data_IF_194038621941
#
_entry.id   IF_194038621941
#
_cell.length_a   1.000
_cell.length_b   1.000
_cell.length_c   1.000
_cell.angle_alpha   90.00
_cell.angle_beta   90.00
_cell.angle_gamma   90.00
#
_symmetry.space_group_name_H-M   'P 1'
#
loop_
_entity.id
_entity.type
_entity.pdbx_description
1 polymer ?
#
# COMPACT_ATOMS: atom_id res chain seq x y z
N UNK A 1 -16.64 27.02 -69.37
CA UNK A 1 -15.70 28.01 -68.67
C UNK A 1 -16.11 28.51 -67.47
N UNK A 2 -15.79 27.55 -66.15
CA UNK A 2 -15.86 28.29 -64.70
C UNK A 2 -16.45 28.91 -63.88
N UNK A 3 -17.09 28.38 -62.85
CA UNK A 3 -16.38 28.34 -61.93
C UNK A 3 -16.03 29.75 -60.73
N UNK A 4 -16.98 30.38 -60.44
CA UNK A 4 -16.33 31.37 -59.14
C UNK A 4 -17.65 32.04 -59.18
N UNK A 5 -18.77 31.80 -58.11
CA UNK A 5 -19.08 32.99 -57.30
C UNK A 5 -19.77 32.66 -56.36
N UNK A 6 -19.34 31.69 -55.55
CA UNK A 6 -20.01 31.09 -54.23
C UNK A 6 -19.02 30.94 -53.07
N UNK A 7 -19.10 32.07 -52.26
CA UNK A 7 -17.92 32.47 -51.44
C UNK A 7 -18.83 33.75 -50.77
N UNK A 8 -18.95 34.28 -50.15
CA UNK A 8 -19.81 35.72 -49.81
C UNK A 8 -21.13 35.81 -48.57
N UNK A 9 -21.77 34.50 -48.70
CA UNK A 9 -23.33 34.84 -48.10
C UNK A 9 -23.39 33.43 -47.12
N UNK A 10 -22.00 33.43 -46.44
CA UNK A 10 -22.31 33.06 -45.11
C UNK A 10 -21.24 33.64 -43.42
N UNK A 11 -21.56 34.77 -43.86
CA UNK A 11 -21.23 35.77 -42.62
C UNK A 11 -21.54 36.46 -42.32
N UNK A 12 -23.29 36.50 -42.29
CA UNK A 12 -24.45 37.33 -41.93
C UNK A 12 -25.16 36.78 -40.84
N UNK A 13 -24.70 35.27 -40.34
CA UNK A 13 -25.82 34.48 -39.32
C UNK A 13 -25.17 34.34 -37.95
N UNK A 14 -23.73 34.45 -38.17
CA UNK A 14 -23.20 34.87 -36.16
C UNK A 14 -23.14 36.44 -35.74
N UNK A 15 -24.70 37.12 -35.98
CA UNK A 15 -24.52 37.97 -34.96
C UNK A 15 -26.18 38.58 -34.63
N UNK A 16 -26.69 37.61 -34.24
CA UNK A 16 -27.95 37.74 -33.99
C UNK A 16 -28.93 36.67 -32.80
N UNK A 17 -28.44 36.59 -32.02
CA UNK A 17 -29.29 36.33 -30.62
C UNK A 17 -28.47 35.95 -29.20
N UNK A 18 -28.21 37.46 -28.90
CA UNK A 18 -27.68 37.17 -27.35
C UNK A 18 -29.63 38.09 -26.63
N UNK A 19 -30.69 37.62 -25.88
CA UNK A 19 -30.74 38.72 -25.14
C UNK A 19 -32.37 37.81 -25.01
N UNK A 20 -33.32 37.18 -24.19
CA UNK A 20 -33.64 36.98 -23.36
C UNK A 20 -34.55 36.36 -22.18
N UNK A 21 -34.60 36.45 -21.21
CA UNK A 21 -35.40 34.87 -20.33
C UNK A 21 -36.57 35.08 -20.23
N UNK A 22 -37.08 34.70 -19.46
CA UNK A 22 -36.69 33.65 -18.11
C UNK A 22 -37.67 32.33 -17.83
N UNK A 23 -37.40 31.63 -16.60
CA UNK A 23 -37.97 30.18 -16.42
C UNK A 23 -39.28 30.39 -15.58
N UNK A 24 -40.08 29.86 -15.78
CA UNK A 24 -40.95 29.47 -14.96
C UNK A 24 -41.92 27.67 -14.99
N UNK A 25 -42.28 27.47 -14.04
CA UNK A 25 -43.44 26.52 -14.37
C UNK A 25 -42.99 25.09 -13.86
N UNK A 26 -43.07 24.77 -12.73
CA UNK A 26 -43.91 23.33 -11.67
C UNK A 26 -44.78 22.40 -12.29
N UNK A 27 -44.73 21.34 -12.01
CA UNK A 27 -45.78 20.51 -11.58
C UNK A 27 -45.76 19.32 -12.57
N UNK A 28 -46.21 17.88 -11.89
CA UNK A 28 -47.01 16.56 -12.58
C UNK A 28 -46.33 15.33 -12.36
N UNK A 29 -46.05 14.87 -11.31
CA UNK A 29 -47.17 13.82 -10.81
C UNK A 29 -47.06 12.66 -11.83
N UNK A 30 -46.55 11.35 -11.71
CA UNK A 30 -47.63 9.74 -11.77
C UNK A 30 -47.41 9.17 -10.46
N UNK A 31 -48.55 9.23 -10.03
CA UNK A 31 -48.39 7.87 -9.28
C UNK A 31 -48.81 6.49 -9.96
N UNK A 32 -47.91 5.11 -9.65
CA UNK A 32 -47.97 3.92 -10.02
C UNK A 32 -48.20 3.30 -9.53
N UNK A 33 -48.86 2.56 -8.43
CA UNK A 33 -48.93 1.10 -7.39
C UNK A 33 -47.66 0.49 -7.16
N UNK A 34 -48.26 0.25 -5.59
CA UNK A 34 -47.64 -0.99 -4.28
C UNK A 34 -48.35 -1.70 -4.83
N UNK A 35 -47.45 -2.99 -4.20
CA UNK A 35 -47.69 -4.04 -3.94
C UNK A 35 -46.93 -4.86 -3.00
N UNK A 36 -47.84 -5.97 -2.08
CA UNK A 36 -47.34 -5.40 -0.87
C UNK A 36 -45.45 -6.34 -0.27
N UNK A 37 -45.05 -5.77 0.70
CA UNK A 37 -45.36 -7.12 2.01
C UNK A 37 -43.87 -7.80 1.93
N UNK A 38 -42.44 -7.74 2.25
CA UNK A 38 -41.72 -8.90 2.66
C UNK A 38 -41.03 -8.43 3.59
N UNK A 39 -41.09 -8.92 5.06
CA UNK A 39 -40.11 -7.84 6.38
C UNK A 39 -38.80 -7.70 6.42
N UNK A 40 -38.11 -6.36 7.04
CA UNK A 40 -37.15 -6.42 7.00
C UNK A 40 -36.07 -7.48 7.81
N UNK A 41 -35.10 -8.04 6.99
CA UNK A 41 -33.76 -8.78 7.82
C UNK A 41 -33.20 -7.98 7.78
N UNK A 42 -32.94 -7.39 9.18
CA UNK A 42 -31.97 -6.33 9.77
C UNK A 42 -30.40 -7.38 9.65
N UNK A 43 -29.41 -7.04 9.41
CA UNK A 43 -27.92 -7.21 9.56
C UNK A 43 -27.48 -7.54 8.29
N UNK A 44 -27.10 -6.85 7.11
CA UNK A 44 -25.83 -7.04 6.45
C UNK A 44 -25.01 -6.04 7.05
N UNK A 45 -23.73 -6.87 7.40
CA UNK A 45 -22.45 -6.34 8.07
C UNK A 45 -21.84 -5.61 6.88
N UNK A 46 -21.88 -4.39 7.24
CA UNK A 46 -21.02 -3.27 6.00
C UNK A 46 -19.86 -3.60 6.45
N UNK A 47 -19.10 -4.56 5.32
CA UNK A 47 -17.88 -4.64 4.98
C UNK A 47 -17.41 -3.36 4.16
N UNK A 48 -17.99 -2.60 3.53
CA UNK A 48 -17.58 -1.82 3.01
C UNK A 48 -16.83 -0.37 3.24
N UNK A 49 -16.75 -0.37 4.38
CA UNK A 49 -16.42 0.95 4.94
C UNK A 49 -14.96 0.85 5.80
N UNK A 50 -14.17 0.00 5.53
CA UNK A 50 -13.10 -0.20 6.98
C UNK A 50 -11.75 0.09 5.71
N UNK A 51 -11.48 1.22 4.50
CA UNK A 51 -10.61 1.89 4.33
C UNK A 51 -9.75 3.25 4.62
N UNK A 52 -9.65 3.00 5.82
CA UNK A 52 -8.84 4.24 6.85
C UNK A 52 -7.21 4.55 6.03
N UNK A 53 -6.90 6.05 6.12
CA UNK A 53 -6.09 6.28 5.62
C UNK A 53 -4.92 5.49 5.70
N UNK A 54 -4.26 5.19 4.75
CA UNK A 54 -3.08 4.65 5.55
C UNK A 54 -2.13 5.31 6.34
N UNK A 55 -1.67 4.68 7.44
CA UNK A 55 -0.94 5.16 8.61
C UNK A 55 0.80 5.13 8.29
N UNK A 56 1.62 5.67 8.49
CA UNK A 56 3.29 5.51 8.44
C UNK A 56 3.49 3.77 8.90
N UNK A 57 2.70 3.49 9.86
CA UNK A 57 2.93 2.01 10.54
C UNK A 57 2.58 0.80 9.45
N UNK A 58 1.29 1.50 9.11
CA UNK A 58 0.69 -0.02 7.69
C UNK A 58 2.02 -0.71 6.78
N UNK A 59 2.91 -0.03 6.07
CA UNK A 59 4.26 -0.60 5.99
C UNK A 59 4.61 -1.82 6.86
N UNK A 60 4.90 -1.35 7.80
CA UNK A 60 6.08 -2.13 8.98
C UNK A 60 4.93 -3.10 9.38
N UNK A 61 3.47 -3.19 9.20
CA UNK A 61 2.51 -4.11 10.15
C UNK A 61 2.31 -5.29 8.58
N UNK A 62 2.15 -4.52 7.39
CA UNK A 62 2.07 -5.29 6.10
C UNK A 62 3.05 -6.17 5.79
N UNK A 63 4.58 -5.71 6.08
CA UNK A 63 6.23 -6.28 5.82
C UNK A 63 6.28 -7.34 7.24
N UNK A 64 6.29 -7.19 8.18
CA UNK A 64 5.73 -7.62 10.00
C UNK A 64 5.04 -9.28 9.23
N UNK A 65 3.80 -9.16 8.23
CA UNK A 65 2.61 -10.37 7.89
C UNK A 65 3.69 -10.97 7.18
N UNK A 66 4.32 -10.67 6.11
CA UNK A 66 4.53 -11.19 5.08
C UNK A 66 5.90 -12.05 5.73
N UNK A 67 6.71 -11.33 6.29
CA UNK A 67 7.50 -11.95 7.07
C UNK A 67 7.38 -13.78 8.10
N UNK A 68 6.04 -13.33 8.65
CA UNK A 68 5.48 -13.66 9.40
C UNK A 68 4.37 -14.87 8.98
N UNK A 69 4.56 -14.97 7.58
CA UNK A 69 3.52 -16.28 7.07
C UNK A 69 5.06 -17.02 6.34
N UNK A 70 5.82 -16.22 6.52
CA UNK A 70 7.33 -17.04 6.08
C UNK A 70 8.12 -17.85 7.15
N UNK A 71 7.84 -17.29 8.63
CA UNK A 71 8.16 -18.35 9.19
C UNK A 71 8.08 -19.97 9.22
N UNK A 72 8.73 -20.45 10.18
CA UNK A 72 8.13 -22.41 10.41
C UNK A 72 8.89 -22.81 11.56
N UNK A 73 7.98 -23.73 11.99
CA UNK A 73 8.27 -24.70 13.44
C UNK A 73 7.76 -24.14 14.73
N UNK A 74 7.34 -24.98 15.58
CA UNK A 74 6.61 -24.59 16.74
C UNK A 74 6.15 -23.35 17.49
N UNK A 75 7.08 -22.51 17.22
CA UNK A 75 7.06 -20.80 17.89
C UNK A 75 7.48 -19.91 16.33
N UNK A 76 7.11 -20.65 15.49
CA UNK A 76 7.96 -20.04 14.42
C UNK A 76 9.23 -19.05 14.46
N UNK A 77 10.16 -20.25 14.61
CA UNK A 77 11.50 -19.91 15.00
C UNK A 77 12.48 -20.34 14.57
N UNK A 78 12.00 -21.04 13.19
CA UNK A 78 12.52 -21.39 11.84
C UNK A 78 11.98 -20.50 10.84
N UNK A 79 13.31 -19.95 10.00
CA UNK A 79 12.92 -19.76 8.64
C UNK A 79 13.65 -20.60 7.54
N UNK A 80 13.86 -20.15 5.94
CA UNK A 80 13.93 -20.52 5.46
C UNK A 80 15.01 -19.78 4.55
N UNK A 81 16.09 -20.09 4.77
CA UNK A 81 17.10 -18.42 4.26
C UNK A 81 17.03 -18.63 2.58
N UNK A 82 16.99 -19.96 2.22
CA UNK A 82 16.39 -20.39 0.91
C UNK A 82 14.96 -19.75 0.04
N UNK A 83 14.26 -19.46 1.61
CA UNK A 83 13.15 -18.73 0.98
C UNK A 83 13.10 -17.46 0.24
N UNK A 84 12.74 -17.03 -0.59
CA UNK A 84 13.21 -15.55 -1.60
C UNK A 84 12.97 -14.15 -0.98
N UNK A 85 11.38 -14.96 0.17
CA UNK A 85 10.59 -13.53 0.49
C UNK A 85 12.11 -12.54 1.83
N UNK A 86 12.42 -13.63 2.58
CA UNK A 86 13.47 -13.69 3.42
C UNK A 86 15.17 -12.86 3.13
N UNK A 87 14.70 -13.04 1.44
CA UNK A 87 16.06 -12.32 0.44
C UNK A 87 15.34 -11.05 -0.28
N UNK A 88 14.21 -10.89 -0.14
CA UNK A 88 13.72 -9.86 -0.40
C UNK A 88 13.32 -8.73 0.18
N UNK A 89 12.93 -8.92 1.71
CA UNK A 89 12.40 -8.49 2.65
C UNK A 89 13.88 -8.00 3.99
N UNK A 90 14.66 -9.42 3.48
CA UNK A 90 15.96 -9.08 3.79
C UNK A 90 16.91 -7.91 3.47
N UNK A 91 17.25 -7.04 3.46
CA UNK A 91 18.82 -6.55 3.54
C UNK A 91 19.32 -7.55 4.59
N UNK A 92 19.74 -8.98 3.55
CA UNK A 92 20.04 -9.47 3.96
C UNK A 92 21.44 -9.82 5.17
N UNK A 93 22.13 -8.62 3.79
CA UNK A 93 23.23 -8.02 4.64
C UNK A 93 23.38 -7.07 5.47
N UNK A 94 22.29 -6.01 5.85
CA UNK A 94 21.87 -5.69 7.22
C UNK A 94 21.75 -6.61 8.27
N UNK A 95 20.89 -7.55 7.83
CA UNK A 95 20.58 -8.74 8.83
C UNK A 95 21.61 -9.58 9.10
N UNK A 96 22.46 -10.10 8.14
CA UNK A 96 23.48 -11.16 8.54
C UNK A 96 24.66 -10.32 8.95
N UNK A 97 24.70 -8.89 8.94
CA UNK A 97 25.93 -8.43 9.81
C UNK A 97 25.56 -7.94 11.33
N UNK A 98 24.23 -7.96 11.40
CA UNK A 98 23.82 -7.86 12.63
C UNK A 98 23.79 -9.25 13.37
N UNK A 99 23.29 -10.75 12.55
CA UNK A 99 23.55 -11.67 12.87
C UNK A 99 24.62 -12.09 12.93
N UNK A 100 25.60 -11.93 11.83
CA UNK A 100 27.02 -12.29 12.35
C UNK A 100 27.64 -12.44 13.86
N UNK A 101 26.87 -11.30 14.34
CA UNK A 101 27.57 -11.59 16.35
C UNK A 101 26.70 -12.09 17.20
N UNK A 102 25.76 -12.76 16.73
CA UNK A 102 24.48 -13.54 17.67
C UNK A 102 24.25 -14.60 16.49
N UNK A 103 24.10 -15.74 17.64
CA UNK A 103 23.03 -17.13 17.52
C UNK A 103 21.57 -17.08 17.00
N UNK A 104 21.27 -16.07 17.48
CA UNK A 104 19.31 -15.88 17.70
C UNK A 104 19.06 -15.55 16.45
N UNK A 105 19.98 -15.49 15.25
CA UNK A 105 19.47 -15.19 13.64
C UNK A 105 19.24 -16.39 13.19
N UNK A 106 19.63 -17.83 13.66
CA UNK A 106 19.57 -19.05 13.25
C UNK A 106 18.44 -19.43 13.15
N UNK A 107 18.15 -20.13 11.83
CA UNK A 107 17.24 -20.82 11.84
C UNK A 107 16.64 -21.76 12.98
N UNK A 108 15.50 -22.19 13.75
CA UNK A 108 15.32 -23.06 14.97
C UNK A 108 16.27 -21.69 15.76
N UNK A 109 16.35 -20.81 15.61
CA UNK A 109 16.86 -19.76 17.11
C UNK A 109 15.81 -18.61 16.64
N UNK A 110 15.21 -18.35 15.99
CA UNK A 110 15.15 -16.76 15.46
C UNK A 110 14.12 -16.31 16.52
N UNK A 111 14.74 -15.04 17.25
CA UNK A 111 14.11 -14.32 17.99
C UNK A 111 13.13 -13.63 17.99
N UNK A 112 12.30 -12.93 18.68
CA UNK A 112 11.58 -11.95 18.67
C UNK A 112 11.96 -10.46 18.10
N UNK A 113 13.28 -10.20 18.84
CA UNK A 113 14.14 -9.24 18.51
C UNK A 113 14.53 -9.27 16.79
N UNK A 114 15.07 -10.63 16.02
CA UNK A 114 15.41 -10.70 15.52
C UNK A 114 14.36 -10.54 13.97
N UNK A 115 13.16 -11.03 14.73
CA UNK A 115 11.72 -10.64 13.82
C UNK A 115 11.93 -8.78 13.34
N UNK A 116 11.44 -8.38 14.72
CA UNK A 116 11.41 -6.95 14.73
C UNK A 116 12.29 -6.07 14.09
N UNK A 117 13.95 -6.40 13.83
CA UNK A 117 15.01 -6.39 13.20
C UNK A 117 14.91 -6.29 11.60
N UNK A 118 14.36 -7.63 11.30
CA UNK A 118 14.25 -8.27 9.71
C UNK A 118 13.24 -7.41 9.28
N UNK A 119 11.86 -6.91 9.79
CA UNK A 119 10.42 -6.27 9.39
C UNK A 119 11.51 -4.77 9.21
N UNK A 120 11.95 -4.26 9.73
CA UNK A 120 12.14 -2.29 9.79
C UNK A 120 13.83 -2.58 8.56
N UNK A 121 14.56 -3.74 8.65
CA UNK A 121 15.87 -3.85 7.49
C UNK A 121 15.15 -4.37 6.48
N UNK A 122 14.19 -4.84 5.83
CA UNK A 122 13.13 -4.71 4.93
C UNK A 122 12.77 -3.78 4.54
N UNK A 123 12.33 -2.70 5.05
CA UNK A 123 11.97 -1.65 4.79
C UNK A 123 12.70 -0.57 4.32
N UNK A 124 14.12 -0.87 4.20
CA UNK A 124 14.98 0.13 4.13
C UNK A 124 15.50 1.10 5.04
N UNK A 125 14.70 0.61 5.91
CA UNK A 125 14.70 2.00 7.57
C UNK A 125 15.07 1.12 8.75
N UNK A 126 16.70 0.47 8.58
CA UNK A 126 17.19 -0.40 9.86
C UNK A 126 16.61 0.03 11.54
N UNK A 127 16.40 -0.23 12.64
CA UNK A 127 16.00 0.30 13.80
C UNK A 127 17.66 0.84 14.43
N UNK A 128 17.67 1.88 14.75
CA UNK A 128 18.96 2.74 15.43
C UNK A 128 19.33 1.49 16.79
N UNK A 129 20.95 1.44 16.23
CA UNK A 129 21.77 0.63 17.10
C UNK A 129 21.45 0.66 18.54
N UNK A 130 21.14 1.62 18.92
CA UNK A 130 20.47 2.18 20.55
C UNK A 130 19.43 1.63 20.67
N UNK A 131 18.50 1.07 19.87
CA UNK A 131 17.01 0.71 20.51
C UNK A 131 17.31 -0.88 20.51
N UNK A 132 18.12 -1.46 19.41
CA UNK A 132 18.42 -2.48 19.90
C UNK A 132 19.44 -3.49 20.62
N UNK A 133 18.60 -4.11 21.97
CA UNK A 133 18.92 -4.68 23.27
C UNK A 133 18.10 -5.81 23.36
N UNK A 134 18.33 -6.67 24.08
CA UNK A 134 16.68 -7.48 25.13
C UNK A 134 15.15 -6.61 24.45
N UNK A 135 14.61 -7.56 24.79
CA UNK A 135 12.96 -7.86 24.19
C UNK A 135 12.40 -6.62 25.34
N UNK A 136 13.02 -7.34 26.39
CA UNK A 136 12.59 -5.77 27.49
C UNK A 136 13.26 -4.46 27.56
N UNK A 137 14.21 -3.84 27.04
CA UNK A 137 15.11 -3.19 27.06
C UNK A 137 14.73 -2.29 25.60
N UNK A 138 13.91 -2.66 24.72
CA UNK A 138 12.88 -1.92 23.66
C UNK A 138 12.53 -0.82 24.31
N UNK A 139 11.49 -0.85 25.45
CA UNK A 139 10.63 0.40 25.82
C UNK A 139 11.54 1.92 26.25
N UNK A 140 12.87 1.28 27.37
CA UNK A 140 13.44 2.03 27.75
C UNK A 140 14.45 2.55 26.90
N UNK A 141 14.76 2.24 26.10
CA UNK A 141 15.96 2.22 24.69
C UNK A 141 15.22 3.36 23.73
N UNK A 142 13.79 3.39 23.64
CA UNK A 142 12.99 4.11 22.70
C UNK A 142 12.86 5.32 23.41
N UNK A 143 12.64 5.68 24.78
CA UNK A 143 12.52 6.84 25.76
C UNK A 143 13.39 8.01 25.13
N UNK A 144 14.96 7.78 25.01
CA UNK A 144 15.23 9.53 24.77
C UNK A 144 15.67 9.01 22.90
N UNK A 145 15.22 8.31 22.12
CA UNK A 145 15.57 8.46 20.47
C UNK A 145 14.47 9.04 19.99
N UNK A 146 15.13 9.88 19.05
CA UNK A 146 14.70 10.75 18.30
C UNK A 146 13.72 10.35 17.44
N UNK A 147 12.50 10.42 16.96
CA UNK A 147 11.78 9.68 15.99
C UNK A 147 10.78 8.54 16.42
N UNK A 148 11.09 8.61 17.88
CA UNK A 148 10.37 7.69 18.18
C UNK A 148 9.86 7.96 19.27
N UNK A 149 8.25 7.46 19.95
CA UNK A 149 7.75 7.93 20.60
C UNK A 149 7.26 6.46 21.77
N UNK A 150 6.95 7.01 22.54
CA UNK A 150 6.62 5.68 24.07
C UNK A 150 5.23 6.24 24.32
N UNK A 151 4.11 4.92 24.19
CA UNK A 151 2.53 5.25 24.21
C UNK A 151 2.56 4.23 25.30
N UNK A 152 2.72 4.49 26.88
CA UNK A 152 2.46 3.73 28.02
C UNK A 152 0.86 3.15 28.05
N UNK A 153 1.08 2.20 28.00
CA UNK A 153 -0.34 1.28 28.62
C UNK A 153 -1.92 2.44 28.78
N UNK A 154 -1.30 3.13 30.28
CA UNK A 154 -2.32 4.21 30.84
C UNK A 154 -2.91 5.19 29.66
N UNK A 155 -2.17 5.24 28.86
CA UNK A 155 -1.77 6.19 27.71
C UNK A 155 -2.65 5.80 26.35
N UNK A 156 -2.60 4.10 26.24
CA UNK A 156 -3.13 3.51 24.45
C UNK A 156 -4.53 3.56 24.68
N UNK A 157 -5.11 4.12 25.48
CA UNK A 157 -6.79 4.22 25.18
C UNK A 157 -7.04 5.35 24.66
N UNK A 158 -6.14 6.54 24.86
CA UNK A 158 -5.94 7.71 24.39
C UNK A 158 -5.56 7.63 23.14
N UNK A 159 -4.25 7.71 23.12
CA UNK A 159 -3.46 7.27 22.11
C UNK A 159 -2.98 6.67 21.06
N UNK A 160 -3.89 5.62 21.59
CA UNK A 160 -4.77 4.59 20.40
C UNK A 160 -3.54 3.73 19.91
N UNK A 161 -3.06 2.15 20.02
CA UNK A 161 -2.36 1.83 19.10
C UNK A 161 -2.76 2.15 17.34
N UNK A 162 -1.69 1.90 16.85
CA UNK A 162 -1.58 1.84 15.32
C UNK A 162 -1.24 0.63 14.64
N UNK A 163 -1.34 -0.05 13.19
CA UNK A 163 -0.65 -0.75 12.72
C UNK A 163 0.33 -0.08 12.73
N UNK A 164 1.50 -1.18 12.69
CA UNK A 164 3.38 -0.77 12.74
C UNK A 164 3.98 -0.77 14.55
N UNK A 165 2.88 -0.20 14.99
CA UNK A 165 3.81 0.29 15.87
C UNK A 165 4.17 -1.15 16.79
N UNK A 166 5.69 -0.78 17.14
CA UNK A 166 6.60 -1.79 18.12
C UNK A 166 5.32 -2.05 19.57
N UNK A 167 5.42 -3.64 20.18
CA UNK A 167 4.53 -3.93 21.46
C UNK A 167 5.95 -4.30 22.48
N UNK A 168 5.79 -3.22 23.53
CA UNK A 168 6.78 -3.90 24.58
C UNK A 168 6.84 -4.64 25.46
N UNK A 169 6.98 -5.43 25.63
CA UNK A 169 6.71 -6.33 27.23
C UNK A 169 8.36 -6.58 28.42
N UNK A 170 7.38 -6.82 29.25
CA UNK A 170 8.76 -7.18 30.04
C UNK A 170 8.27 -8.37 31.33
N UNK A 171 9.01 -8.96 31.65
CA UNK A 171 8.88 -10.70 32.41
C UNK A 171 8.79 -11.50 31.39
N UNK A 172 7.95 -12.27 31.58
CA UNK A 172 8.46 -13.70 31.10
C UNK A 172 8.71 -15.10 31.61
N UNK A 173 8.84 -15.75 31.28
CA UNK A 173 9.33 -17.27 32.51
C UNK A 173 10.80 -16.93 32.55
N UNK A 174 11.36 -16.56 31.40
CA UNK A 174 13.19 -16.01 32.18
C UNK A 174 13.24 -15.09 32.31
N UNK A 175 12.26 -13.86 32.14
CA UNK A 175 12.74 -12.38 32.36
C UNK A 175 12.85 -11.71 31.48
N UNK A 176 13.12 -12.12 30.13
CA UNK A 176 13.59 -11.58 29.09
C UNK A 176 12.54 -10.51 28.13
N UNK A 177 11.48 -10.27 28.64
CA UNK A 177 10.79 -9.81 28.01
C UNK A 177 9.93 -10.15 27.05
N UNK A 178 9.45 -9.09 25.68
CA UNK A 178 9.28 -9.72 24.50
C UNK A 178 9.03 -8.34 23.61
N UNK A 179 8.89 -8.65 22.21
CA UNK A 179 8.78 -7.45 21.13
C UNK A 179 8.06 -7.75 20.06
N UNK A 180 7.26 -7.30 20.19
CA UNK A 180 6.25 -7.54 18.54
C UNK A 180 5.98 -5.88 17.86
N UNK A 181 5.26 -6.68 16.50
CA UNK A 181 4.69 -5.64 16.12
C UNK A 181 3.64 -5.92 15.43
N UNK A 182 2.36 -4.50 15.75
CA UNK A 182 1.17 -4.34 15.68
C UNK A 182 0.66 -4.45 14.11
N UNK A 183 0.06 -5.58 13.96
CA UNK A 183 -0.36 -6.04 12.33
C UNK A 183 -1.86 -5.56 12.18
N UNK A 184 -3.06 -5.88 13.13
CA UNK A 184 -4.07 -5.15 13.13
C UNK A 184 -5.01 -4.70 14.25
N UNK A 185 -6.23 -4.17 14.08
CA UNK A 185 -6.58 -3.72 15.16
C UNK A 185 -8.11 -3.33 15.56
N UNK A 186 -8.88 -3.25 16.45
CA UNK A 186 -10.45 -3.07 16.38
C UNK A 186 -10.21 -2.53 17.83
N UNK A 187 -10.50 -1.31 18.05
CA UNK A 187 -10.89 -0.17 18.86
C UNK A 187 -12.09 -0.85 20.00
N UNK A 188 -12.33 -0.62 21.24
CA UNK A 188 -13.13 -0.47 22.04
C UNK A 188 -14.46 0.06 22.01
N UNK A 189 -15.22 -0.27 21.87
CA UNK A 189 -16.60 0.67 21.85
C UNK A 189 -17.36 0.78 23.51
N UNK A 190 -18.07 1.80 23.88
CA UNK A 190 -18.57 1.51 25.24
C UNK A 190 -19.67 -0.04 25.56
N UNK A 191 -19.49 -0.57 24.57
CA UNK A 191 -20.38 -1.82 24.84
C UNK A 191 -19.65 -3.31 24.14
N UNK A 192 -18.77 -2.76 23.67
CA UNK A 192 -18.01 -3.76 23.00
C UNK A 192 -16.14 -3.56 23.42
N UNK A 193 -15.75 -4.79 23.69
CA UNK A 193 -13.88 -4.89 24.10
C UNK A 193 -13.68 -4.58 22.13
N UNK A 194 -12.35 -4.33 22.22
CA UNK A 194 -12.10 -4.29 21.10
C UNK A 194 -10.60 -5.50 21.06
N UNK A 195 -9.58 -5.25 20.07
CA UNK A 195 -8.85 -6.12 20.17
C UNK A 195 -7.31 -5.86 19.00
N UNK A 196 -6.21 -5.83 19.43
CA UNK A 196 -4.73 -5.50 19.08
C UNK A 196 -4.15 -6.93 18.81
N UNK A 197 -3.90 -7.47 16.99
CA UNK A 197 -3.28 -8.29 16.59
C UNK A 197 -2.08 -7.76 16.36
N UNK A 198 -1.08 -8.64 16.75
CA UNK A 198 0.95 -8.63 16.32
C UNK A 198 0.74 -9.46 15.84
N UNK A 199 2.19 -9.24 14.66
CA UNK A 199 2.82 -11.17 14.63
C UNK A 199 4.57 -10.28 15.55
N UNK A 200 4.79 -11.60 15.61
CA UNK A 200 6.11 -11.97 16.62
C UNK A 200 7.02 -13.02 15.82
N UNK A 201 7.77 -13.36 16.75
CA UNK A 201 8.78 -14.36 16.73
C UNK A 201 8.66 -15.21 17.79
N UNK A 202 9.65 -16.37 17.92
CA UNK A 202 9.41 -17.56 18.99
C UNK A 202 8.68 -17.30 20.56
N UNK A 203 7.46 -17.01 19.71
CA UNK A 203 6.08 -17.09 20.90
C UNK A 203 5.05 -17.88 20.57
N UNK A 204 3.83 -18.34 21.44
CA UNK A 204 2.79 -18.17 21.02
C UNK A 204 2.23 -17.53 19.99
N UNK A 205 1.44 -18.34 19.48
CA UNK A 205 0.07 -17.61 18.47
C UNK A 205 -1.05 -18.32 18.22
N UNK A 206 -1.82 -17.53 17.14
CA UNK A 206 -3.47 -18.58 17.25
C UNK A 206 -3.74 -18.22 15.63
N UNK A 207 -2.96 -18.05 14.56
CA UNK A 207 -3.21 -18.02 13.09
C UNK A 207 -3.08 -19.27 12.67
N UNK A 208 -2.52 -20.69 13.22
CA UNK A 208 -2.95 -21.73 12.49
C UNK A 208 -3.30 -22.67 13.45
N UNK A 209 -4.42 -23.58 13.50
CA UNK A 209 -5.37 -24.35 14.25
C UNK A 209 -4.21 -25.63 13.94
N UNK A 210 -3.18 -25.82 14.06
CA UNK A 210 -2.28 -27.06 14.60
C UNK A 210 -1.27 -26.20 16.07
N UNK A 211 -1.67 -27.39 16.67
CA UNK A 211 -1.26 -27.15 18.35
C UNK A 211 0.46 -26.94 18.09
N UNK A 212 0.93 -27.76 17.20
CA UNK A 212 2.83 -27.86 16.71
C UNK A 212 3.17 -26.86 15.55
N UNK A 213 1.97 -25.39 15.06
CA UNK A 213 2.66 -24.47 14.35
C UNK A 213 1.70 -23.68 14.52
N UNK A 214 1.25 -23.11 15.97
CA UNK A 214 0.42 -21.74 16.45
C UNK A 214 0.43 -20.56 15.49
N UNK A 215 1.41 -20.78 15.08
CA UNK A 215 1.56 -19.20 14.07
C UNK A 215 2.35 -18.29 15.04
N UNK A 216 2.56 -17.14 13.90
CA UNK A 216 3.03 -15.81 15.45
C UNK A 216 2.15 -14.92 15.24
N UNK A 217 1.07 -14.98 14.60
CA UNK A 217 0.02 -13.34 14.51
C UNK A 217 -0.54 -13.87 16.38
N UNK A 218 -1.06 -12.90 17.38
CA UNK A 218 -1.94 -13.50 18.09
C UNK A 218 -2.35 -12.36 18.81
N UNK A 219 -3.16 -11.97 19.32
CA UNK A 219 -4.70 -11.23 19.85
C UNK A 219 -4.10 -11.12 20.97
N UNK A 220 -4.31 -9.55 21.85
CA UNK A 220 -4.59 -9.37 23.03
C UNK A 220 -5.93 -8.58 22.87
N UNK A 221 -6.62 -8.67 23.93
CA UNK A 221 -8.14 -8.19 24.00
C UNK A 221 -7.77 -6.71 24.91
N UNK A 222 -8.46 -6.07 23.99
CA UNK A 222 -8.65 -4.82 24.41
C UNK A 222 -9.79 -4.36 24.98
N UNK A 223 -9.82 -4.24 26.53
CA UNK A 223 -11.36 -3.58 27.24
C UNK A 223 -11.78 -2.47 26.45
N UNK A 224 -13.13 -2.40 27.01
CA UNK A 224 -14.01 -1.18 27.44
C UNK A 224 -13.38 -0.14 28.18
N UNK A 225 -13.02 -0.69 29.21
CA UNK A 225 -12.67 0.39 29.92
C UNK A 225 -11.09 0.58 29.47
N UNK A 226 -10.69 0.73 28.53
CA UNK A 226 -9.38 0.80 28.36
C UNK A 226 -7.96 -0.06 28.89
N UNK A 227 -8.41 -1.10 29.93
CA UNK A 227 -7.37 -2.46 29.93
C UNK A 227 -6.73 -2.89 29.08
N UNK A 228 -5.67 -3.16 28.64
CA UNK A 228 -5.33 -4.57 27.80
C UNK A 228 -5.05 -5.77 28.40
N UNK A 229 -5.97 -6.52 27.78
CA UNK A 229 -5.11 -7.92 28.69
C UNK A 229 -3.75 -8.95 27.75
N UNK A 230 -3.29 -9.27 28.36
CA UNK A 230 -1.86 -9.57 27.68
C UNK A 230 -1.94 -11.44 27.96
N UNK A 231 -0.33 -11.52 27.40
CA UNK A 231 -0.13 -13.52 27.81
C UNK A 231 0.20 -12.86 29.55
N UNK A 232 0.14 -14.30 30.24
CA UNK A 232 0.40 -14.72 31.60
C UNK A 232 1.65 -14.70 31.52
N UNK A 233 2.20 -13.82 32.70
CA UNK A 233 3.56 -13.84 33.36
C UNK A 233 4.36 -12.55 32.89
N UNK A 234 3.77 -11.93 31.54
CA UNK A 234 4.04 -11.00 30.54
C UNK A 234 4.15 -9.54 31.63
N UNK A 235 4.49 -8.41 31.70
CA UNK A 235 3.92 -6.94 31.76
C UNK A 235 3.76 -6.48 30.93
N UNK A 236 2.73 -5.85 30.22
CA UNK A 236 2.81 -4.96 28.57
C UNK A 236 3.32 -3.39 29.21
N UNK A 237 4.13 -3.12 28.69
CA UNK A 237 5.02 -2.01 29.19
C UNK A 237 4.39 -0.60 27.74
N UNK A 238 3.98 -1.14 26.94
CA UNK A 238 3.27 0.08 25.99
C UNK A 238 3.38 0.09 24.48
N UNK A 239 3.18 0.43 23.87
CA UNK A 239 3.73 0.68 22.11
C UNK A 239 4.69 1.52 22.21
N UNK A 240 5.50 1.29 21.01
CA UNK A 240 6.77 2.11 20.68
C UNK A 240 6.29 2.52 19.36
N UNK A 241 6.02 3.78 18.67
CA UNK A 241 5.93 3.96 17.75
C UNK A 241 6.88 5.21 17.03
N UNK A 242 7.16 4.85 16.15
CA UNK A 242 8.12 5.84 15.06
C UNK A 242 7.51 6.81 14.49
N UNK A 243 7.85 8.04 15.44
CA UNK A 243 7.23 9.25 14.88
C UNK A 243 7.83 10.52 13.69
N UNK A 244 9.02 10.18 13.60
CA UNK A 244 9.77 10.85 12.59
C UNK A 244 10.36 10.25 11.89
N UNK A 245 10.85 10.16 10.53
CA UNK A 245 11.55 9.82 9.24
C UNK A 245 10.97 9.08 8.36
N UNK A 246 10.07 9.01 7.57
CA UNK A 246 10.17 8.89 6.09
C UNK A 246 11.85 9.26 5.44
N UNK A 247 12.16 8.63 4.68
CA UNK A 247 13.52 8.34 4.26
C UNK A 247 13.10 9.69 3.46
N UNK A 248 13.93 11.08 3.19
CA UNK A 248 14.30 11.82 2.58
C UNK A 248 15.00 11.07 1.45
N UNK A 249 15.66 10.29 1.50
CA UNK A 249 16.62 9.33 0.92
C UNK A 249 15.64 8.16 0.57
N UNK A 250 15.60 7.89 -0.79
CA UNK A 250 15.13 6.17 -1.24
C UNK A 250 16.25 5.55 -0.85
N UNK A 251 15.63 4.11 -0.29
CA UNK A 251 16.89 2.99 -0.01
C UNK A 251 17.53 2.56 -1.34
N UNK A 252 18.54 2.21 -1.18
CA UNK A 252 19.57 1.79 -2.30
C UNK A 252 18.60 0.31 -3.22
N UNK A 253 18.51 0.64 -3.96
CA UNK A 253 18.20 -0.54 -4.98
C UNK A 253 17.70 -2.43 -4.41
N UNK A 254 16.39 -2.13 -4.18
CA UNK A 254 16.38 -4.21 -3.89
C UNK A 254 16.06 -4.50 -5.49
N UNK A 255 16.93 -5.84 -5.61
CA UNK A 255 17.21 -6.55 -6.73
C UNK A 255 16.33 -7.84 -6.30
N UNK A 256 15.36 -8.17 -6.68
CA UNK A 256 14.62 -9.98 -6.50
C UNK A 256 15.35 -10.69 -6.96
N UNK A 257 15.34 -11.89 -6.44
CA UNK A 257 15.63 -13.35 -6.97
C UNK A 257 14.63 -14.01 -7.92
N UNK A 258 14.93 -14.73 -8.86
CA UNK A 258 13.71 -15.50 -9.69
C UNK A 258 13.29 -16.39 -8.97
N UNK A 259 13.55 -17.38 -8.00
CA UNK A 259 13.18 -17.79 -6.85
C UNK A 259 11.93 -17.10 -5.97
N UNK A 260 12.15 -15.75 -6.09
CA UNK A 260 10.99 -14.96 -5.28
C UNK A 260 9.74 -15.28 -5.40
N UNK A 261 9.68 -15.07 -7.20
CA UNK A 261 8.65 -15.24 -7.98
C UNK A 261 7.60 -16.10 -7.89
N UNK A 262 8.26 -17.60 -7.40
CA UNK A 262 7.38 -18.88 -7.93
C UNK A 262 7.53 -19.20 -6.09
N UNK A 263 7.77 -18.62 -4.95
CA UNK A 263 7.56 -18.71 -3.68
C UNK A 263 5.92 -18.28 -3.49
N UNK A 264 5.64 -17.10 -4.49
CA UNK A 264 4.40 -16.63 -4.29
C UNK A 264 3.40 -17.01 -4.56
N UNK A 265 3.18 -17.80 -5.47
CA UNK A 265 2.45 -18.84 -5.70
C UNK A 265 1.67 -19.65 -4.91
N UNK A 266 2.32 -20.32 -3.99
CA UNK A 266 2.04 -20.82 -2.90
C UNK A 266 1.33 -20.47 -2.14
N UNK A 267 0.75 -19.33 -1.70
CA UNK A 267 0.05 -18.59 -0.42
C UNK A 267 -1.48 -18.55 -1.01
N UNK A 268 -1.87 -19.62 0.03
CA UNK A 268 -3.18 -20.26 -0.41
C UNK A 268 -4.52 -19.21 0.28
N UNK A 269 -4.16 -17.69 0.02
CA UNK A 269 -5.17 -16.64 0.32
C UNK A 269 -4.93 -15.70 -1.16
N UNK A 270 -5.92 -15.71 -1.90
CA UNK A 270 -5.66 -14.85 -3.14
C UNK A 270 -5.05 -13.50 -2.95
N UNK A 271 -5.55 -12.76 -1.82
CA UNK A 271 -5.94 -11.26 -1.75
C UNK A 271 -3.96 -11.51 -1.20
N UNK A 272 -3.96 -12.19 -0.11
CA UNK A 272 -2.24 -12.07 0.34
C UNK A 272 -1.28 -12.56 -0.70
N UNK A 273 -1.81 -13.70 -1.74
CA UNK A 273 -0.49 -13.77 -3.17
C UNK A 273 -0.68 -12.69 -3.83
N UNK A 274 -1.64 -11.89 -4.13
CA UNK A 274 -1.48 -10.70 -5.15
C UNK A 274 -0.58 -9.18 -4.29
N UNK A 275 -0.77 -9.21 -2.66
CA UNK A 275 0.02 -8.24 -1.90
C UNK A 275 1.29 -9.16 -2.25
N UNK A 276 1.99 -9.84 -2.02
CA UNK A 276 3.08 -10.24 -2.01
C UNK A 276 3.76 -9.57 -3.47
N UNK A 277 2.76 -10.35 -4.22
CA UNK A 277 3.29 -10.21 -5.81
C UNK A 277 3.24 -8.43 -6.28
N UNK A 278 2.04 -7.78 -5.54
CA UNK A 278 2.59 -6.11 -5.29
C UNK A 278 4.10 -5.87 -4.78
N UNK A 279 4.34 -6.09 -4.05
CA UNK A 279 5.40 -6.26 -3.30
C UNK A 279 6.61 -5.97 -4.07
N UNK A 280 7.00 -7.42 -4.37
CA UNK A 280 7.63 -8.14 -5.40
C UNK A 280 7.92 -7.06 -6.38
N UNK A 281 7.12 -6.53 -7.08
CA UNK A 281 6.70 -5.90 -8.23
C UNK A 281 7.52 -4.60 -8.02
N UNK A 282 6.86 -3.89 -6.85
CA UNK A 282 7.39 -2.37 -6.31
C UNK A 282 9.20 -2.54 -5.89
N UNK A 283 9.62 -3.70 -4.80
CA UNK A 283 10.67 -4.00 -5.16
C UNK A 283 11.87 -4.04 -6.13
N UNK A 284 11.08 -5.16 -7.27
CA UNK A 284 11.89 -5.29 -8.93
C UNK A 284 12.37 -3.74 -9.05
N UNK A 285 11.57 -3.06 -9.26
CA UNK A 285 11.10 -1.77 -9.71
C UNK A 285 11.44 -0.51 -9.22
N UNK A 286 12.49 -0.98 -7.97
CA UNK A 286 13.03 0.20 -6.87
C UNK A 286 11.80 1.01 -6.70
N UNK A 287 10.71 1.06 -6.66
CA UNK A 287 9.59 1.40 -6.10
C UNK A 287 9.21 1.32 -4.99
N UNK A 288 9.06 2.29 -3.73
CA UNK A 288 8.55 1.86 -2.43
C UNK A 288 7.07 1.34 -2.20
N UNK A 289 7.52 -0.19 -1.58
CA UNK A 289 6.78 -1.48 -1.10
C UNK A 289 5.13 -0.57 -0.89
N UNK A 290 5.24 -0.28 0.27
CA UNK A 290 4.02 0.27 1.02
C UNK A 290 3.06 1.36 -0.21
N UNK A 291 3.25 2.34 -1.00
CA UNK A 291 2.86 2.85 -1.57
C UNK A 291 2.13 2.15 -3.03
N UNK A 292 3.22 1.38 -3.10
CA UNK A 292 2.69 0.52 -4.38
C UNK A 292 1.48 -0.49 -4.15
N UNK A 293 1.70 -0.93 -2.88
CA UNK A 293 0.74 -1.78 -2.06
C UNK A 293 -0.37 -0.88 -2.32
N UNK A 294 -0.40 0.59 -1.20
CA UNK A 294 -1.58 1.36 -1.63
C UNK A 294 -2.62 1.53 -2.25
N UNK A 295 -1.15 1.95 -3.57
CA UNK A 295 -1.90 2.09 -4.70
C UNK A 295 -2.91 1.50 -5.34
N UNK A 296 -2.64 -0.16 -5.34
CA UNK A 296 -2.70 -1.60 -5.54
C UNK A 296 -4.56 -1.42 -5.20
N UNK A 297 -4.29 -0.95 -3.43
CA UNK A 297 -6.00 -0.76 -2.82
C UNK A 297 -6.51 0.06 -3.37
N UNK A 298 -5.82 0.88 -3.78
CA UNK A 298 -6.75 2.26 -4.15
C UNK A 298 -7.40 1.79 -5.54
N UNK A 299 -7.07 0.94 -6.57
CA UNK A 299 -7.54 0.67 -7.39
C UNK A 299 -8.86 -0.42 -7.24
N UNK A 300 -8.19 -0.92 -6.94
CA UNK A 300 -9.16 -2.15 -7.03
C UNK A 300 -9.57 -2.97 -4.95
N UNK A 301 -9.08 -2.33 -3.93
CA UNK A 301 -8.92 -3.03 -3.12
C UNK A 301 -7.73 -4.39 -3.34
N UNK A 302 -7.05 -4.53 -4.17
CA UNK A 302 -6.21 -5.92 -4.33
C UNK A 302 -6.86 -6.97 -5.12
N UNK A 303 -8.31 -6.57 -5.34
CA UNK A 303 -8.80 -7.76 -5.70
C UNK A 303 -8.98 -7.80 -7.28
N UNK A 304 -8.78 -8.60 -7.72
CA UNK A 304 -8.29 -8.68 -9.58
C UNK A 304 -10.04 -8.63 -10.11
N UNK A 305 -11.11 -10.01 -9.03
CA UNK A 305 -12.30 -10.16 -10.04
C UNK A 305 -13.40 -9.56 -9.23
N UNK A 306 -14.09 -9.14 -10.37
CA UNK A 306 -15.89 -9.11 -9.56
C UNK A 306 -16.33 -9.90 -8.67
N UNK A 307 -16.95 -9.28 -7.91
CA UNK A 307 -17.98 -10.17 -6.50
C UNK A 307 -19.34 -9.90 -6.68
N UNK A 308 -20.21 -10.84 -6.30
CA UNK A 308 -21.60 -10.46 -6.16
C UNK A 308 -22.07 -10.07 -4.78
N UNK A 309 -23.40 -9.30 -4.57
CA UNK A 309 -23.68 -9.55 -3.14
C UNK A 309 -23.08 -10.18 -2.01
N UNK A 310 -22.93 -11.40 -2.22
CA UNK A 310 -22.66 -12.23 -1.27
C UNK A 310 -20.53 -12.13 -1.14
N UNK A 311 -20.07 -11.60 -1.85
CA UNK A 311 -18.92 -11.33 -2.00
C UNK A 311 -18.18 -12.80 -2.81
N UNK A 312 -19.13 -13.50 -3.28
CA UNK A 312 -18.48 -15.01 -4.48
C UNK A 312 -18.03 -14.05 -5.62
N UNK A 313 -16.85 -14.54 -6.19
CA UNK A 313 -16.05 -14.21 -7.48
C UNK A 313 -17.10 -14.16 -8.26
N UNK A 314 -17.67 -13.88 -9.26
CA UNK A 314 -18.56 -13.74 -10.59
C UNK A 314 -17.71 -14.31 -11.39
N UNK A 315 -18.77 -15.21 -11.69
CA UNK A 315 -17.89 -16.22 -13.45
C UNK A 315 -18.47 -15.88 -14.40
N UNK A 316 -17.84 -15.97 -15.74
CA UNK A 316 -18.69 -16.11 -17.10
C UNK A 316 -19.60 -17.12 -17.27
N UNK A 317 -19.79 -17.37 -18.29
CA UNK A 317 -20.62 -18.51 -18.57
C UNK A 317 -19.51 -19.76 -19.09
N UNK A 318 -18.26 -19.63 -19.12
CA UNK A 318 -17.12 -20.69 -19.57
C UNK A 318 -16.98 -21.29 -18.08
N UNK A 319 -17.40 -20.44 -16.89
CA UNK A 319 -16.75 -20.13 -15.42
C UNK A 319 -15.47 -19.89 -15.26
N UNK A 320 -15.08 -18.97 -15.76
CA UNK A 320 -14.13 -18.03 -15.60
C UNK A 320 -13.85 -16.67 -14.64
N UNK A 321 -12.97 -16.54 -13.88
CA UNK A 321 -13.34 -15.47 -12.85
C UNK A 321 -13.52 -14.37 -13.99
N UNK A 322 -14.70 -13.12 -13.93
CA UNK A 322 -14.52 -11.93 -14.25
C UNK A 322 -13.53 -10.59 -13.65
N UNK A 323 -12.98 -10.42 -14.62
CA UNK A 323 -12.14 -9.23 -14.14
C UNK A 323 -12.99 -8.27 -13.95
N UNK A 324 -12.35 -7.48 -12.72
CA UNK A 324 -12.82 -6.54 -12.06
C UNK A 324 -12.69 -5.27 -12.51
N UNK A 325 -13.89 -4.59 -13.16
CA UNK A 325 -13.84 -3.09 -14.08
C UNK A 325 -14.04 -1.93 -13.49
N UNK A 326 -13.52 -0.92 -13.77
CA UNK A 326 -14.36 0.16 -13.45
C UNK A 326 -14.90 1.09 -14.43
N UNK A 327 -16.18 1.89 -14.37
CA UNK A 327 -17.00 2.56 -15.09
C UNK A 327 -16.19 3.43 -16.23
N UNK A 328 -15.03 3.68 -16.39
CA UNK A 328 -13.88 4.09 -17.39
C UNK A 328 -13.22 2.79 -17.95
N UNK A 329 -13.96 1.36 -18.06
CA UNK A 329 -13.50 0.61 -18.49
C UNK A 329 -11.66 0.00 -18.07
N UNK A 330 -11.03 0.80 -16.95
CA UNK A 330 -10.50 0.06 -16.52
C UNK A 330 -10.43 -1.44 -16.13
N UNK A 331 -9.45 -2.18 -15.88
CA UNK A 331 -9.17 -3.85 -15.78
C UNK A 331 -8.74 -4.32 -15.03
N UNK A 332 -9.46 -5.22 -14.01
CA UNK A 332 -8.07 -5.49 -13.00
C UNK A 332 -7.83 -5.26 -11.90
N UNK A 333 -6.90 -6.16 -11.16
CA UNK A 333 -6.30 -5.44 -9.89
C UNK A 333 -5.47 -3.90 -9.85
N UNK A 334 -5.24 -3.77 -11.09
CA UNK A 334 -4.09 -2.75 -11.59
C UNK A 334 -4.97 -1.51 -12.01
N UNK A 335 -6.35 -1.95 -12.51
CA UNK A 335 -6.90 -1.08 -13.18
C UNK A 335 -6.77 -0.39 -14.62
N UNK A 336 -5.74 -1.32 -15.12
CA UNK A 336 -5.62 -0.47 -16.73
C UNK A 336 -6.25 -0.24 -17.67
N UNK A 337 -5.84 0.84 -18.28
CA UNK A 337 -7.08 0.59 -19.57
C UNK A 337 -6.58 -0.42 -20.26
N UNK A 338 -7.21 -1.02 -21.48
CA UNK A 338 -6.77 -1.57 -22.45
C UNK A 338 -5.82 -0.94 -23.60
N UNK A 339 -5.82 0.29 -23.92
CA UNK A 339 -4.56 0.87 -24.33
C UNK A 339 -3.33 0.95 -23.47
N UNK A 340 -3.27 1.72 -22.26
CA UNK A 340 -2.33 1.64 -21.54
C UNK A 340 -1.54 0.05 -21.54
N UNK A 341 -2.38 -1.10 -21.19
CA UNK A 341 -2.13 -2.08 -20.85
C UNK A 341 -1.27 -2.97 -22.75
N UNK A 342 -1.58 -2.44 -23.94
CA UNK A 342 -1.17 -2.94 -24.87
C UNK A 342 0.08 -1.98 -24.47
N UNK A 343 0.08 -0.70 -24.67
CA UNK A 343 1.65 -0.04 -24.21
C UNK A 343 2.43 -0.33 -23.66
N UNK A 344 2.20 -1.40 -22.74
CA UNK A 344 3.52 -1.92 -21.82
C UNK A 344 3.98 -3.12 -22.26
N UNK A 345 5.40 -3.05 -22.45
CA UNK A 345 6.22 -4.27 -22.98
C UNK A 345 6.34 -5.50 -22.23
N UNK A 346 5.90 -6.47 -22.96
CA UNK A 346 6.16 -7.94 -22.28
C UNK A 346 6.97 -8.17 -21.26
N UNK A 347 8.73 -7.62 -21.22
CA UNK A 347 9.44 -8.16 -20.59
C UNK A 347 9.18 -7.15 -19.00
N UNK A 348 8.54 -6.29 -18.90
CA UNK A 348 7.82 -5.63 -17.85
C UNK A 348 7.60 -6.66 -16.65
N UNK A 349 6.62 -7.99 -17.61
CA UNK A 349 6.05 -8.99 -16.84
C UNK A 349 7.15 -9.57 -15.96
N UNK A 350 8.08 -9.93 -16.41
CA UNK A 350 9.47 -10.53 -15.98
C UNK A 350 10.27 -10.09 -14.64
N UNK A 351 10.09 -10.28 -13.84
CA UNK A 351 10.62 -10.07 -12.21
C UNK A 351 11.98 -10.66 -12.11
N UNK A 352 12.13 -11.42 -12.94
CA UNK A 352 14.11 -12.15 -12.60
C UNK A 352 14.78 -10.91 -12.82
N UNK A 353 16.03 -11.06 -11.37
CA UNK A 353 16.92 -10.37 -11.16
C UNK A 353 17.94 -9.80 -12.66
N UNK A 354 17.70 -10.86 -13.55
CA UNK A 354 18.50 -10.23 -14.52
C UNK A 354 17.78 -8.94 -16.08
N UNK A 355 16.63 -9.28 -15.30
CA UNK A 355 15.87 -8.49 -16.31
C UNK A 355 15.77 -6.89 -15.88
N UNK A 356 16.44 -6.09 -16.20
CA UNK A 356 16.72 -4.81 -16.13
C UNK A 356 15.13 -3.86 -15.35
N UNK A 357 15.36 -3.11 -14.86
CA UNK A 357 14.09 -1.98 -15.04
C UNK A 357 13.39 -1.34 -15.77
N UNK A 358 14.76 -1.23 -16.71
CA UNK A 358 14.30 -0.10 -17.97
C UNK A 358 14.00 -1.54 -18.99
N UNK A 359 13.39 -1.83 -19.17
CA UNK A 359 12.59 -3.19 -19.91
C UNK A 359 12.79 -2.79 -21.64
N UNK A 360 12.29 -1.36 -21.86
CA UNK A 360 12.15 -0.31 -22.67
C UNK A 360 13.67 -0.54 -23.89
N UNK A 361 14.71 -0.46 -22.63
CA UNK A 361 16.24 -0.62 -23.49
C UNK A 361 16.97 -1.63 -24.15
N UNK A 362 16.51 -2.75 -24.09
CA UNK A 362 17.31 -3.85 -24.00
C UNK A 362 16.79 -3.97 -25.37
N UNK A 363 17.94 -4.94 -26.49
CA UNK A 363 18.03 -5.62 -27.63
C UNK A 363 16.89 -6.61 -27.40
N UNK A 364 15.89 -6.64 -28.60
CA UNK A 364 15.14 -8.14 -28.72
C UNK A 364 13.73 -8.48 -27.62
N UNK A 365 13.47 -6.89 -26.82
CA UNK A 365 12.65 -6.99 -26.16
C UNK A 365 11.21 -7.07 -27.27
N UNK A 366 10.26 -7.43 -27.49
CA UNK A 366 9.26 -7.75 -28.40
C UNK A 366 8.70 -6.09 -28.84
N UNK A 367 8.56 -5.88 -29.62
CA UNK A 367 7.80 -4.44 -30.64
C UNK A 367 6.70 -4.49 -29.84
N UNK A 368 6.52 -2.98 -29.50
CA UNK A 368 5.68 -1.82 -28.87
C UNK A 368 4.22 -3.05 -29.21
N UNK A 369 3.77 -3.82 -28.63
CA UNK A 369 2.14 -3.84 -29.54
C UNK A 369 1.98 -5.61 -28.87
N UNK A 370 2.60 -5.88 -28.82
CA UNK A 370 1.77 -7.57 -27.65
C UNK A 370 0.68 -7.40 -26.66
N UNK A 371 1.47 -6.59 -25.54
CA UNK A 371 0.76 -5.98 -24.52
C UNK A 371 0.61 -6.83 -23.31
N UNK A 372 0.33 -6.55 -21.81
CA UNK A 372 0.16 -7.44 -21.12
C UNK A 372 -1.48 -7.37 -21.18
N UNK A 373 -1.43 -8.66 -20.28
CA UNK A 373 -3.03 -8.98 -20.47
C UNK A 373 -3.83 -8.33 -19.03
N UNK A 374 -4.73 -7.36 -18.60
CA UNK A 374 -4.96 -6.42 -17.32
C UNK A 374 -5.85 -7.12 -17.02
N UNK A 375 -6.53 -8.45 -17.27
CA UNK A 375 -7.24 -9.36 -16.35
C UNK A 375 -6.50 -10.13 -15.47
N UNK A 376 -5.29 -10.29 -16.28
CA UNK A 376 -4.20 -11.24 -15.23
C UNK A 376 -3.52 -10.87 -14.17
N UNK A 377 -3.63 -10.64 -13.15
CA UNK A 377 -3.27 -10.41 -12.19
C UNK A 377 -1.24 -10.68 -11.82
N UNK A 378 -1.02 -11.69 -12.52
CA UNK A 378 0.11 -12.15 -12.39
C UNK A 378 0.68 -10.78 -13.31
N UNK A 379 0.18 -10.34 -14.31
CA UNK A 379 0.79 -9.96 -15.74
C UNK A 379 0.43 -8.05 -14.97
N UNK A 380 -0.76 -7.82 -14.74
CA UNK A 380 -1.00 -6.63 -14.29
C UNK A 380 -0.08 -6.26 -13.12
N UNK A 381 -0.05 -6.65 -12.14
CA UNK A 381 0.79 -6.22 -11.08
C UNK A 381 2.06 -6.25 -11.11
N UNK A 382 3.10 -6.73 -12.06
CA UNK A 382 4.74 -6.16 -12.63
C UNK A 382 4.15 -4.88 -13.71
N UNK A 383 3.23 -5.40 -14.47
CA UNK A 383 3.34 -3.75 -14.98
C UNK A 383 2.93 -2.69 -14.37
N UNK A 384 2.14 -2.84 -13.68
CA UNK A 384 1.89 -1.44 -12.78
C UNK A 384 3.28 -1.30 -11.90
N UNK A 385 3.99 -1.85 -11.48
CA UNK A 385 5.28 -1.76 -11.22
C UNK A 385 6.09 -1.21 -12.17
N UNK A 386 6.25 -1.83 -13.22
CA UNK A 386 7.06 -1.19 -14.38
C UNK A 386 6.95 0.02 -15.05
N UNK A 387 5.01 0.72 -14.76
CA UNK A 387 4.67 2.08 -15.22
C UNK A 387 4.62 3.00 -14.01
N UNK A 388 4.70 2.55 -12.69
CA UNK A 388 5.06 3.76 -11.82
C UNK A 388 6.36 4.14 -11.93
N UNK A 389 7.33 2.98 -11.64
CA UNK A 389 8.59 3.36 -12.22
C UNK A 389 8.96 4.42 -13.27
N UNK A 390 8.70 4.25 -14.45
CA UNK A 390 8.55 5.04 -15.87
C UNK A 390 8.21 6.67 -15.42
N UNK A 391 6.78 6.60 -14.41
CA UNK A 391 6.32 7.43 -14.28
C UNK A 391 7.38 8.59 -13.50
N UNK A 392 7.44 7.62 -12.27
CA UNK A 392 8.56 8.60 -11.22
C UNK A 392 10.06 9.19 -11.78
N UNK A 393 10.42 8.10 -12.43
CA UNK A 393 11.87 8.32 -13.26
C UNK A 393 11.67 9.62 -14.40
N UNK A 394 9.87 9.99 -15.02
CA UNK A 394 9.81 11.24 -15.57
C UNK A 394 9.73 12.28 -14.88
N UNK A 395 8.92 12.25 -13.64
CA UNK A 395 9.04 13.42 -12.71
C UNK A 395 10.17 14.24 -11.71
N UNK A 396 11.01 12.46 -11.48
CA UNK A 396 12.57 13.24 -10.92
C UNK A 396 12.90 14.25 -11.89
N UNK A 397 13.08 13.98 -13.28
CA UNK A 397 13.35 14.81 -14.12
C UNK A 397 12.81 15.62 -14.32
N UNK A 398 11.91 15.77 -14.51
CA UNK A 398 10.50 16.99 -15.07
C UNK A 398 10.86 18.49 -14.50
N UNK A 399 11.20 18.68 -15.24
CA UNK A 399 11.70 20.71 -15.14
C UNK A 399 10.88 21.59 -16.09
N UNK A 400 9.39 21.74 -15.97
CA UNK A 400 8.29 23.16 -16.31
C UNK A 400 9.47 23.86 -16.46
N UNK A 401 9.69 24.87 -18.00
CA UNK A 401 10.37 25.54 -18.33
C UNK A 401 12.03 26.19 -18.15
N UNK A 402 12.25 24.90 -17.69
CA UNK A 402 14.34 24.92 -17.77
C UNK A 402 14.68 23.32 -18.67
N UNK A 403 14.34 23.39 -19.84
CA UNK A 403 14.85 22.03 -20.41
C UNK A 403 16.17 21.56 -20.38
N UNK A 404 16.82 22.34 -19.98
CA UNK A 404 18.36 22.45 -20.17
C UNK A 404 19.26 22.54 -18.18
N UNK A 405 18.55 22.20 -17.41
CA UNK A 405 19.06 22.75 -16.03
C UNK A 405 18.14 21.52 -15.66
N UNK A 406 19.48 20.84 -14.48
CA UNK A 406 19.01 19.35 -13.48
C UNK A 406 18.13 20.10 -12.60
N UNK A 407 17.01 19.96 -11.99
CA UNK A 407 15.81 19.99 -11.46
C UNK A 407 16.35 18.93 -10.43
N UNK A 408 16.68 19.53 -8.78
CA UNK A 408 16.21 18.18 -8.29
C UNK A 408 14.84 18.20 -7.65
N UNK A 409 14.13 17.61 -8.24
CA UNK A 409 12.55 17.34 -7.97
C UNK A 409 12.96 16.57 -6.25
N UNK A 410 12.13 17.01 -4.98
CA UNK A 410 12.43 15.94 -3.94
C UNK A 410 11.77 15.02 -4.45
N UNK A 411 12.24 13.57 -4.17
CA UNK A 411 11.87 12.31 -4.47
C UNK A 411 9.79 11.91 -4.35
N UNK A 412 9.54 12.70 -2.85
CA UNK A 412 8.47 12.79 -2.25
C UNK A 412 7.14 13.26 -3.49
N UNK A 413 7.56 14.42 -3.69
CA UNK A 413 6.84 15.25 -4.85
C UNK A 413 7.20 14.41 -6.34
N UNK A 414 8.11 13.22 -6.63
CA UNK A 414 8.19 13.02 -7.96
C UNK A 414 7.15 11.67 -7.83
N UNK A 415 7.27 11.12 -6.44
CA UNK A 415 5.99 9.80 -6.13
C UNK A 415 4.52 10.68 -6.39
N UNK A 416 3.93 11.79 -5.92
CA UNK A 416 2.83 12.31 -6.08
C UNK A 416 2.60 12.55 -7.31
N UNK A 417 3.61 12.81 -8.07
CA UNK A 417 3.00 12.86 -9.27
C UNK A 417 2.97 12.18 -10.14
N UNK A 418 3.79 10.76 -10.09
CA UNK A 418 3.56 9.62 -10.79
C UNK A 418 2.33 8.74 -10.40
N UNK A 419 1.61 9.13 -8.88
CA UNK A 419 0.37 8.56 -8.81
C UNK A 419 -0.65 9.09 -9.36
N UNK A 420 -0.25 10.79 -8.81
CA UNK A 420 -1.25 11.38 -10.13
C UNK A 420 -1.75 11.28 -11.57
N UNK A 421 0.18 10.83 -11.89
CA UNK A 421 -0.18 10.19 -13.69
C UNK A 421 -0.39 9.30 -13.78
N UNK A 422 -0.97 8.51 -13.20
CA UNK A 422 -1.47 6.91 -13.23
C UNK A 422 -2.84 6.83 -13.24
N UNK A 423 -3.09 7.98 -12.20
CA UNK A 423 -4.90 8.01 -12.03
C UNK A 423 -5.21 8.98 -13.56
N UNK A 424 -4.46 9.98 -13.45
CA UNK A 424 -5.13 10.98 -14.67
C UNK A 424 -4.30 11.03 -15.88
N UNK A 425 -3.39 10.47 -16.17
CA UNK A 425 -2.69 10.22 -17.27
C UNK A 425 -1.31 11.12 -17.35
N UNK A 426 -0.24 11.08 -17.44
CA UNK A 426 1.11 12.16 -17.46
C UNK A 426 0.63 13.15 -18.18
N UNK A 427 0.08 13.37 -19.39
CA UNK A 427 0.26 14.53 -19.83
C UNK A 427 -0.64 15.91 -19.44
N UNK A 428 -1.83 15.33 -18.23
CA UNK A 428 -2.93 16.45 -17.73
C UNK A 428 -2.13 16.58 -16.38
N UNK A 429 -1.32 16.01 -15.68
CA UNK A 429 -0.35 16.06 -14.75
C UNK A 429 0.89 17.19 -14.92
N UNK A 430 1.39 17.00 -16.00
CA UNK A 430 2.36 17.87 -17.32
C UNK A 430 1.64 19.26 -17.17
N UNK A 431 0.41 18.91 -17.49
CA UNK A 431 0.02 20.52 -17.93
C UNK A 431 -0.16 21.12 -16.60
N UNK A 432 -0.89 20.41 -15.40
CA UNK A 432 -1.54 21.26 -14.16
C UNK A 432 -0.28 21.66 -13.37
N UNK A 433 0.91 21.03 -14.13
CA UNK A 433 2.23 21.51 -13.49
C UNK A 433 2.65 22.86 -14.36
N UNK A 434 2.52 23.05 -15.20
CA UNK A 434 2.96 23.87 -16.20
C UNK A 434 1.59 25.16 -15.72
N UNK A 435 0.54 24.64 -15.51
CA UNK A 435 -0.73 26.13 -15.43
C UNK A 435 -0.07 26.64 -13.82
N UNK A 436 0.03 25.65 -12.74
CA UNK A 436 0.24 26.24 -11.45
C UNK A 436 1.06 26.13 -11.09
N UNK A 437 2.08 25.44 -11.49
CA UNK A 437 3.76 25.69 -10.85
C UNK A 437 3.11 24.09 -9.78
N UNK A 438 4.92 24.25 -9.42
CA UNK A 438 5.30 22.99 -9.26
C UNK A 438 4.65 22.65 -7.67
N UNK A 439 4.07 23.66 -6.85
CA UNK A 439 3.68 24.06 -5.95
C UNK A 439 2.38 23.19 -5.10
N UNK A 440 1.85 23.94 -6.47
CA UNK A 440 0.14 24.26 -6.72
C UNK A 440 -0.14 23.23 -7.80
N UNK A 441 0.23 22.58 -8.05
CA UNK A 441 -0.51 21.63 -9.54
C UNK A 441 -1.49 20.38 -8.98
N UNK A 442 -1.30 19.64 -7.75
CA UNK A 442 -2.28 19.25 -7.61
C UNK A 442 -4.00 19.64 -7.34
N UNK A 443 -3.84 20.97 -6.64
CA UNK A 443 -5.52 21.26 -6.79
C UNK A 443 -5.78 21.93 -8.05
N UNK A 444 -4.90 22.05 -9.36
CA UNK A 444 -4.93 21.98 -10.48
C UNK A 444 -5.57 20.87 -11.13
N UNK A 445 -5.50 19.45 -10.66
CA UNK A 445 -5.82 18.37 -11.16
C UNK A 445 -6.89 17.88 -10.81
N UNK A 446 -7.35 16.92 -11.65
CA UNK A 446 -8.92 16.52 -11.10
C UNK A 446 -9.44 16.20 -9.87
N UNK A 447 -10.39 16.56 -8.95
CA UNK A 447 -10.89 15.80 -7.75
C UNK A 447 -10.62 14.43 -7.66
N UNK A 448 -10.87 13.59 -8.63
CA UNK A 448 -10.27 12.27 -8.05
C UNK A 448 -9.24 12.03 -7.87
N UNK A 449 -8.20 12.67 -8.69
CA UNK A 449 -6.73 12.82 -8.80
C UNK A 449 -6.32 13.24 -7.50
N UNK A 450 -6.63 14.04 -7.18
CA UNK A 450 -6.93 14.81 -5.82
C UNK A 450 -6.53 13.38 -4.35
N UNK A 451 -7.69 13.31 -4.70
CA UNK A 451 -8.39 12.29 -3.42
C UNK A 451 -7.36 11.22 -3.79
N UNK A 452 -6.79 10.60 -4.81
CA UNK A 452 -6.37 9.31 -4.84
C UNK A 452 -4.92 9.77 -4.63
N UNK A 453 -3.98 10.50 -4.85
CA UNK A 453 -2.94 11.08 -4.01
C UNK A 453 -2.67 11.12 -2.44
N UNK A 454 -4.37 11.47 -1.75
CA UNK A 454 -3.81 11.78 -0.83
C UNK A 454 -4.04 10.66 -0.15
N UNK A 455 -5.04 9.55 -0.36
CA UNK A 455 -5.51 8.46 0.00
C UNK A 455 -3.93 7.26 -0.31
N UNK A 456 -3.04 7.58 -0.86
CA UNK A 456 -2.29 6.66 -1.46
C UNK A 456 -0.52 7.15 -0.36
N UNK A 457 -0.18 8.67 -0.67
CA UNK A 457 1.18 9.39 0.15
C UNK A 457 0.73 10.10 1.15
N UNK A 458 -0.04 9.92 1.64
CA UNK A 458 -0.94 11.38 2.65
C UNK A 458 -0.87 12.59 2.67
N UNK A 459 -0.49 13.26 1.46
CA UNK A 459 -0.50 14.48 0.62
C UNK A 459 -1.90 15.55 1.36
N UNK A 460 -1.81 16.70 1.89
CA UNK A 460 -2.51 17.80 2.49
C UNK A 460 -2.91 18.82 1.19
N UNK A 461 -3.71 19.55 0.74
CA UNK A 461 -3.88 20.48 -0.21
C UNK A 461 -3.79 21.89 0.87
N UNK A 462 -2.91 22.51 1.48
CA UNK A 462 -2.55 23.55 2.22
C UNK A 462 -3.81 24.62 1.66
N UNK A 463 -4.38 25.87 2.31
CA UNK A 463 -5.55 26.50 2.44
C UNK A 463 -5.11 27.28 1.27
N UNK A 464 -3.80 27.74 0.79
CA UNK A 464 -3.00 28.29 -0.49
C UNK A 464 -3.12 27.56 -1.77
N UNK A 465 -3.34 26.56 -1.34
CA UNK A 465 -3.45 25.51 -2.69
C UNK A 465 -2.10 25.06 -3.15
N UNK A 466 -0.94 24.98 -1.74
CA UNK A 466 0.09 24.59 -2.09
C UNK A 466 0.16 23.12 -1.64
N UNK A 467 0.92 22.04 -2.22
CA UNK A 467 1.09 20.39 -1.95
C UNK A 467 1.88 20.45 -1.07
N UNK A 468 1.52 20.37 0.58
CA UNK A 468 2.51 19.80 1.29
C UNK A 468 2.03 18.19 1.52
N UNK A 469 3.00 17.41 1.20
CA UNK A 469 3.33 16.39 1.66
C UNK A 469 3.72 15.95 3.04
N UNK A 470 3.51 16.54 3.72
CA UNK A 470 3.83 16.93 5.27
C UNK A 470 3.65 14.88 5.88
N UNK A 471 4.51 14.97 6.41
CA UNK A 471 5.30 14.08 7.37
C UNK A 471 4.26 13.48 9.08
N UNK A 472 3.55 14.36 9.28
CA UNK A 472 3.34 14.44 10.52
C UNK A 472 1.82 15.43 10.59
N UNK A 473 0.72 15.16 9.68
CA UNK A 473 -0.61 15.41 9.61
C UNK A 473 -1.95 14.72 9.40
N UNK A 474 -1.85 13.51 9.87
CA UNK A 474 -2.75 12.77 9.19
C UNK A 474 -3.56 13.00 10.68
N UNK A 475 -4.83 13.77 10.50
CA UNK A 475 -5.73 14.30 11.26
C UNK A 475 -6.92 13.22 11.73
#
# INVERSE_FOLDING_TARGET
MRARKLRIALAIFILLLALVSPMLACGGSQNGQQSPGMPPGSGTQNDGARYAVATEGDPIGTTAMILQDNLKGPMANQYDATNPVWSMLGNLDYWKQYCSKTTFCNSGNFQCVSFVVAVFAALGKPLPASLIGDAHQFWDNAANLPGWERIPVPLAANAKPQRGDLIGWSGGPQGFGHVAIVVDLQEPTPNADGWITFANANSPGDRFSDPAHPGNTDRMTWHANGQITTWPGYTLQGFIRQTTGRPTTIPPQFYLTSSVLQGLVNVPNENKRWEALAVASAAHYQIYPPFFVNQMYAESGLDPYQRDANGNIVKDKNGNPVPKTSPKNAIGVAQFLQSTAAGIPRCAINLTPTNPPDCGAQPGSQPPGTGIDPANPQEALPAAGYYMWHLNKHYLSYCPNQPNQTCQVDPMTAYARAFAAYNAGQGAIDSAIQRCGDATWLICSPAETQNYVIKIVGCQIAEKGGVTCSANQVV
#
